data_IF_042353252510
#
_entry.id   IF_042353252510
#
_cell.length_a   1.000
_cell.length_b   1.000
_cell.length_c   1.000
_cell.angle_alpha   90.00
_cell.angle_beta   90.00
_cell.angle_gamma   90.00
#
_symmetry.space_group_name_H-M   'P 1'
#
loop_
_entity.id
_entity.type
_entity.pdbx_description
1 polymer ?
#
# COMPACT_ATOMS: atom_id res chain seq x y z
N UNK A 1 21.31 1.37 -3.47
CA UNK A 1 21.25 3.12 -3.36
C UNK A 1 19.67 3.67 -3.16
N UNK A 2 19.31 4.47 -2.09
CA UNK A 2 18.09 5.03 -2.18
C UNK A 2 18.42 6.72 -1.82
N UNK A 3 17.56 7.32 -2.92
CA UNK A 3 17.37 8.95 -3.09
C UNK A 3 16.30 9.10 -2.34
N UNK A 4 16.17 9.82 -1.52
CA UNK A 4 14.84 10.58 -1.03
C UNK A 4 14.68 12.69 -1.94
N UNK A 5 13.89 12.22 -2.21
CA UNK A 5 12.86 13.70 -2.82
C UNK A 5 12.11 14.17 -2.17
N UNK A 6 12.02 15.23 -1.69
CA UNK A 6 11.27 16.21 -0.67
C UNK A 6 10.01 16.52 -0.88
N UNK A 7 8.99 15.68 -2.15
CA UNK A 7 7.79 15.77 -2.97
C UNK A 7 7.31 14.44 -2.61
N UNK A 8 5.92 15.03 -2.35
CA UNK A 8 4.99 13.25 -2.51
C UNK A 8 4.97 12.80 -4.23
N UNK A 9 4.72 11.99 -4.61
CA UNK A 9 4.54 11.39 -5.92
C UNK A 9 3.62 11.62 -6.56
N UNK A 10 2.89 11.95 -5.19
CA UNK A 10 0.92 12.90 -5.92
C UNK A 10 0.65 13.99 -5.02
N UNK A 11 -0.01 14.76 -5.39
CA UNK A 11 -0.38 16.06 -4.34
C UNK A 11 -1.20 14.90 -3.10
N UNK A 12 -1.19 15.43 -1.82
CA UNK A 12 -2.11 15.28 -0.92
C UNK A 12 -3.00 16.04 -0.42
N UNK A 13 -4.36 16.10 -0.41
CA UNK A 13 -4.86 16.95 -0.20
C UNK A 13 -6.30 17.02 0.94
N UNK A 14 -6.52 17.67 1.88
CA UNK A 14 -7.97 17.18 2.78
C UNK A 14 -8.79 18.45 2.92
N UNK A 15 -9.87 18.65 2.70
CA UNK A 15 -10.74 19.82 2.74
C UNK A 15 -11.38 20.23 4.48
N UNK A 16 -11.05 19.14 5.12
CA UNK A 16 -11.65 18.76 6.82
C UNK A 16 -10.66 18.28 7.39
N UNK A 17 -10.79 18.54 8.89
CA UNK A 17 -10.49 17.13 9.85
C UNK A 17 -11.71 16.22 9.75
N UNK A 18 -11.11 14.85 9.29
CA UNK A 18 -12.10 13.82 9.45
C UNK A 18 -10.87 12.58 9.84
N UNK A 19 -11.04 12.64 11.47
CA UNK A 19 -10.72 11.47 12.14
C UNK A 19 -11.38 9.94 12.14
N UNK A 20 -12.62 10.13 11.82
CA UNK A 20 -12.83 8.55 11.31
C UNK A 20 -12.35 8.37 9.97
N UNK A 21 -12.13 8.64 8.99
CA UNK A 21 -11.43 8.59 7.74
C UNK A 21 -9.92 8.30 8.38
N UNK A 22 -9.18 9.06 8.64
CA UNK A 22 -7.93 8.71 9.08
C UNK A 22 -7.75 7.60 9.80
N UNK A 23 -8.43 6.95 10.50
CA UNK A 23 -8.28 5.76 11.05
C UNK A 23 -8.89 4.78 9.95
N UNK A 24 -9.64 4.75 9.40
CA UNK A 24 -9.86 3.64 8.30
C UNK A 24 -8.71 3.85 6.84
N UNK A 25 -8.18 4.86 6.64
CA UNK A 25 -6.80 4.60 6.19
C UNK A 25 -5.50 4.12 6.65
N UNK A 26 -5.59 4.11 7.89
CA UNK A 26 -4.90 2.90 8.72
C UNK A 26 -4.66 1.78 7.85
N UNK A 27 -6.01 0.63 7.51
CA UNK A 27 -5.89 -0.19 6.74
C UNK A 27 -4.86 -0.21 5.39
N UNK A 28 -5.04 0.67 5.12
CA UNK A 28 -3.43 0.67 3.51
C UNK A 28 -2.52 1.40 3.85
N UNK A 29 -2.36 1.70 5.50
CA UNK A 29 -0.93 2.21 5.88
C UNK A 29 -0.43 0.86 6.30
N UNK A 30 -0.95 0.21 7.35
CA UNK A 30 -0.26 -0.97 8.31
C UNK A 30 -1.34 -2.12 8.21
N UNK A 31 -2.35 -2.27 7.67
CA UNK A 31 -3.05 -3.55 7.12
C UNK A 31 -2.43 -4.54 6.02
N UNK A 32 -3.05 -5.55 6.39
CA UNK A 32 -2.42 -7.04 5.83
C UNK A 32 -2.09 -7.01 3.85
N UNK A 33 -3.01 -5.81 3.30
CA UNK A 33 -3.28 -5.55 2.04
C UNK A 33 -3.24 -3.74 1.53
N UNK A 34 -2.09 -3.48 2.52
CA UNK A 34 -2.20 -2.07 2.62
C UNK A 34 0.01 -1.74 2.05
N UNK A 35 -0.05 -0.75 1.86
CA UNK A 35 1.42 -0.45 0.88
C UNK A 35 2.83 -0.97 1.80
N UNK A 36 2.99 -0.54 3.02
CA UNK A 36 3.50 -1.13 3.98
C UNK A 36 3.83 -2.85 3.43
N UNK A 37 3.06 -3.46 3.33
CA UNK A 37 2.86 -4.93 3.27
C UNK A 37 3.20 -5.02 1.65
N UNK A 38 2.49 -4.34 0.46
CA UNK A 38 3.60 -4.40 -1.17
C UNK A 38 4.77 -3.87 -0.99
N UNK A 39 5.00 -3.24 -0.32
CA UNK A 39 6.33 -2.32 -0.39
C UNK A 39 7.42 -3.25 0.05
N UNK A 40 7.22 -4.16 0.92
CA UNK A 40 7.91 -5.43 1.77
C UNK A 40 8.18 -6.46 1.23
N UNK A 41 6.63 -6.77 0.56
CA UNK A 41 6.43 -8.19 -0.35
C UNK A 41 7.15 -8.22 -1.39
N UNK A 42 7.23 -7.24 -2.38
CA UNK A 42 7.89 -7.15 -3.56
C UNK A 42 9.35 -6.51 -3.61
N UNK A 43 9.65 -5.74 -2.60
CA UNK A 43 11.43 -5.14 -2.07
C UNK A 43 11.84 -6.81 -1.91
N UNK A 44 11.24 -8.27 -1.26
CA UNK A 44 12.11 -9.10 -0.85
C UNK A 44 11.75 -10.16 -1.84
N UNK A 45 10.34 -10.32 -2.77
CA UNK A 45 10.90 -11.98 -3.27
C UNK A 45 11.79 -11.17 -4.68
N UNK A 46 12.11 -9.79 -4.97
CA UNK A 46 13.07 -9.64 -5.91
C UNK A 46 14.18 -10.34 -6.02
N UNK A 47 14.80 -10.92 -4.64
CA UNK A 47 16.08 -11.28 -4.70
C UNK A 47 15.94 -13.16 -5.24
N UNK A 48 14.85 -13.26 -5.40
CA UNK A 48 14.48 -15.03 -5.75
C UNK A 48 13.76 -15.31 -7.14
N UNK A 49 13.43 -13.82 -7.60
CA UNK A 49 12.61 -13.48 -9.32
C UNK A 49 13.61 -13.65 -10.65
N UNK A 50 13.10 -14.26 -11.54
CA UNK A 50 14.36 -14.24 -13.07
C UNK A 50 14.67 -13.03 -12.96
N UNK A 51 15.86 -12.54 -13.47
CA UNK A 51 16.43 -11.22 -14.12
C UNK A 51 15.40 -10.49 -14.97
N UNK A 52 15.22 -11.46 -15.52
CA UNK A 52 14.19 -10.91 -16.73
C UNK A 52 12.49 -10.07 -16.51
N UNK A 53 12.62 -10.14 -14.88
CA UNK A 53 11.43 -9.53 -14.22
C UNK A 53 11.58 -8.94 -12.85
N UNK A 54 12.81 -9.28 -12.84
CA UNK A 54 13.00 -8.41 -11.22
C UNK A 54 13.35 -6.68 -11.41
N UNK A 55 12.79 -6.42 -12.78
CA UNK A 55 12.86 -4.93 -12.58
C UNK A 55 11.26 -4.49 -12.08
N UNK A 56 10.63 -5.07 -12.69
CA UNK A 56 8.88 -4.67 -12.22
C UNK A 56 8.73 -5.20 -10.98
N UNK A 57 9.44 -5.33 -10.03
CA UNK A 57 9.21 -5.57 -8.56
C UNK A 57 9.97 -4.52 -7.87
N UNK A 58 11.51 -4.54 -8.29
CA UNK A 58 12.61 -3.21 -7.81
C UNK A 58 11.27 -1.52 -8.02
N UNK A 59 10.73 -1.87 -9.18
CA UNK A 59 10.35 -0.51 -9.92
C UNK A 59 8.87 -0.29 -8.20
N UNK A 60 8.43 -1.08 -8.64
CA UNK A 60 7.09 -1.48 -8.09
C UNK A 60 7.20 -1.34 -6.56
N UNK A 61 7.86 -1.60 -6.26
CA UNK A 61 8.44 -1.49 -4.38
C UNK A 61 8.98 -0.60 -4.26
N UNK A 62 9.71 0.20 -4.82
CA UNK A 62 9.98 1.25 -4.77
C UNK A 62 9.09 2.70 -4.69
N UNK A 63 7.77 2.23 -5.69
CA UNK A 63 7.02 3.00 -5.82
C UNK A 63 5.60 3.01 -4.32
N UNK A 64 5.62 1.61 -3.96
CA UNK A 64 4.94 1.53 -3.10
C UNK A 64 5.49 2.20 -1.60
N UNK A 65 6.95 2.43 -1.27
CA UNK A 65 7.28 3.48 -0.39
C UNK A 65 6.44 5.25 -0.46
N UNK A 66 6.63 5.34 -1.90
CA UNK A 66 6.05 6.35 -2.17
C UNK A 66 4.66 6.95 -2.06
N UNK A 67 3.68 5.37 -1.87
CA UNK A 67 2.09 5.39 -1.73
C UNK A 67 2.23 5.29 -0.27
N UNK A 68 3.09 5.07 0.90
CA UNK A 68 3.04 4.48 2.07
C UNK A 68 3.40 5.88 2.56
N UNK A 69 4.53 6.54 2.13
CA UNK A 69 4.64 8.14 2.71
C UNK A 69 3.31 9.32 2.30
N UNK A 70 2.07 8.82 1.03
CA UNK A 70 1.28 9.31 0.61
C UNK A 70 0.01 8.85 1.55
N UNK A 71 0.02 7.84 2.20
CA UNK A 71 -1.32 7.59 2.93
C UNK A 71 -1.26 8.25 4.70
N UNK A 72 0.58 8.01 4.61
CA UNK A 72 1.01 8.47 6.45
C UNK A 72 0.65 10.23 5.86
N UNK A 73 0.86 10.70 5.21
CA UNK A 73 0.67 12.44 5.35
C UNK A 73 -0.77 12.78 4.94
N UNK A 74 -2.04 11.86 4.09
CA UNK A 74 -3.29 12.07 4.36
C UNK A 74 -3.62 11.80 5.94
N UNK A 75 -3.29 10.87 7.01
CA UNK A 75 -3.76 10.08 8.16
C UNK A 75 -3.54 11.51 8.64
N UNK A 76 -2.10 11.82 9.11
CA UNK A 76 -1.26 13.03 9.36
C UNK A 76 -2.23 14.52 9.00
N UNK A 77 -2.68 14.76 7.94
CA UNK A 77 -3.09 16.12 7.63
C UNK A 77 -4.47 16.24 8.07
N UNK A 78 -5.75 14.91 8.51
CA UNK A 78 -6.85 14.53 8.98
C UNK A 78 -6.92 14.37 10.35
N UNK A 79 -5.79 14.49 11.09
CA UNK A 79 -5.48 14.34 12.98
C UNK A 79 -4.79 15.29 13.38
N UNK A 80 -4.02 15.94 12.29
CA UNK A 80 -3.04 17.21 12.81
C UNK A 80 -3.82 18.67 14.31
N UNK A 81 -5.19 18.63 13.69
CA UNK A 81 -6.14 18.89 14.43
C UNK A 81 -6.36 18.84 15.68
N UNK A 82 -6.53 17.56 15.40
CA UNK A 82 -7.77 16.69 16.34
C UNK A 82 -7.65 16.67 18.07
N UNK A 83 -8.89 17.14 18.68
CA UNK A 83 -8.81 16.83 20.14
C UNK A 83 -8.60 15.74 20.73
N UNK A 84 -8.18 15.56 21.99
CA UNK A 84 -8.15 13.97 22.28
C UNK A 84 -9.23 13.61 22.56
N UNK A 85 -10.37 14.33 22.98
CA UNK A 85 -12.15 13.88 23.03
C UNK A 85 -12.96 13.31 21.22
N UNK A 86 -12.11 14.09 20.39
CA UNK A 86 -11.99 13.85 18.59
C UNK A 86 -11.84 12.38 18.49
N UNK A 87 -10.36 12.29 19.22
CA UNK A 87 -9.49 11.03 18.88
C UNK A 87 -10.45 9.79 19.52
N UNK A 88 -10.83 9.58 20.91
CA UNK A 88 -11.21 9.41 21.86
C UNK A 88 -12.37 8.51 21.04
N UNK A 89 -13.12 9.69 20.29
CA UNK A 89 -14.91 9.26 19.88
C UNK A 89 -14.86 8.63 18.64
N UNK A 90 -13.54 8.70 17.59
CA UNK A 90 -13.67 8.10 16.70
C UNK A 90 -12.62 6.83 16.69
N UNK A 91 -12.35 6.03 17.83
CA UNK A 91 -11.93 5.09 18.81
C UNK A 91 -10.37 5.03 18.64
N UNK A 92 -10.04 6.13 18.17
CA UNK A 92 -8.27 6.65 18.61
C UNK A 92 -7.62 6.70 19.80
N UNK A 93 -8.67 6.75 20.58
CA UNK A 93 -8.23 6.86 22.27
C UNK A 93 -6.88 6.12 22.29
N UNK A 94 -6.87 4.94 22.76
CA UNK A 94 -6.01 3.83 22.82
C UNK A 94 -4.69 4.28 22.18
N UNK A 95 -4.83 4.89 20.88
CA UNK A 95 -3.79 4.78 20.21
C UNK A 95 -2.86 6.37 20.50
N UNK A 96 -3.95 7.41 21.21
CA UNK A 96 -3.48 8.47 21.69
C UNK A 96 -2.92 8.17 23.06
N UNK A 97 -2.90 7.36 23.69
CA UNK A 97 -2.62 6.86 25.17
C UNK A 97 -1.37 6.39 25.17
N UNK A 98 -1.07 5.72 23.82
CA UNK A 98 0.20 4.96 23.74
C UNK A 98 1.17 5.93 23.43
N UNK A 99 0.85 6.71 22.51
CA UNK A 99 1.73 7.22 20.97
C UNK A 99 1.59 8.84 20.94
N UNK A 100 0.79 9.73 21.86
CA UNK A 100 0.22 10.62 21.46
C UNK A 100 -0.39 10.86 20.03
N UNK A 101 -0.11 11.65 19.31
CA UNK A 101 -0.35 12.15 18.25
C UNK A 101 0.51 10.96 17.01
N UNK A 102 1.61 10.30 17.06
CA UNK A 102 2.21 9.55 15.93
C UNK A 102 1.75 8.96 15.80
N UNK A 103 1.83 8.66 14.01
CA UNK A 103 1.76 7.22 12.94
C UNK A 103 2.31 5.74 14.02
N UNK A 104 1.15 5.02 13.51
CA UNK A 104 2.03 3.75 13.75
C UNK A 104 1.66 2.71 13.26
N UNK A 105 2.24 1.83 12.49
CA UNK A 105 2.16 0.65 10.94
C UNK A 105 1.23 -0.55 12.49
N UNK A 106 -0.71 -0.23 11.92
CA UNK A 106 -1.15 -0.61 12.61
C UNK A 106 -2.44 -0.65 11.27
N UNK A 107 -3.55 -1.50 11.24
CA UNK A 107 -4.55 -1.49 10.46
C UNK A 107 -5.94 -0.47 11.19
N UNK A 108 -7.10 -0.74 10.28
CA UNK A 108 -7.95 0.31 11.17
C UNK A 108 -8.89 0.06 12.42
N UNK A 109 -8.57 -1.62 12.86
CA UNK A 109 -8.63 -1.95 14.10
C UNK A 109 -7.82 -1.86 15.25
N UNK A 110 -6.34 -1.30 14.99
CA UNK A 110 -5.34 -1.36 15.84
C UNK A 110 -4.55 -2.77 15.96
N UNK A 111 -4.36 -3.49 15.34
CA UNK A 111 -3.73 -4.29 15.10
C UNK A 111 -2.48 -4.29 14.12
N UNK A 112 -0.77 -3.98 14.80
CA UNK A 112 0.44 -4.01 14.56
C UNK A 112 0.54 -4.81 13.21
N UNK A 113 0.55 -4.14 12.20
CA UNK A 113 1.53 -4.80 10.92
C UNK A 113 2.38 -6.06 11.62
N UNK A 114 2.40 -6.94 10.80
CA UNK A 114 3.20 -8.25 11.05
C UNK A 114 3.58 -8.94 9.71
N UNK A 115 4.57 -9.43 9.66
CA UNK A 115 4.98 -9.65 8.76
C UNK A 115 4.87 -11.45 7.91
N UNK A 116 4.09 -11.83 8.55
CA UNK A 116 3.16 -12.84 8.68
C UNK A 116 1.94 -12.43 7.57
N UNK A 117 1.68 -11.31 7.34
CA UNK A 117 0.68 -10.69 6.05
C UNK A 117 1.43 -10.49 5.09
N UNK A 118 2.56 -11.03 4.64
CA UNK A 118 3.24 -11.60 3.18
C UNK A 118 3.56 -12.96 3.18
N UNK A 119 4.03 -13.22 2.05
CA UNK A 119 4.97 -14.52 1.42
C UNK A 119 5.90 -14.14 0.57
N UNK A 120 6.95 -15.32 0.15
CA UNK A 120 8.06 -15.05 -0.43
C UNK A 120 8.07 -16.69 -0.27
N UNK A 121 7.71 -17.65 -1.61
CA UNK A 121 8.22 -18.84 -1.85
C UNK A 121 9.32 -19.07 -2.96
N UNK A 122 10.06 -18.10 -3.48
CA UNK A 122 10.48 -18.54 -4.57
C UNK A 122 10.60 -19.10 -5.34
N UNK A 123 9.52 -19.55 -5.90
CA UNK A 123 8.58 -19.83 -6.92
C UNK A 123 8.36 -18.88 -7.95
N UNK A 124 8.57 -18.24 -8.89
CA UNK A 124 8.33 -16.95 -9.49
C UNK A 124 6.94 -16.93 -9.92
N UNK A 125 6.34 -17.77 -9.99
CA UNK A 125 4.81 -18.14 -10.65
C UNK A 125 4.18 -17.74 -9.31
N UNK A 126 4.49 -18.61 -8.54
CA UNK A 126 3.35 -18.77 -7.39
C UNK A 126 3.33 -17.27 -6.70
N UNK A 127 4.24 -16.49 -6.31
CA UNK A 127 4.65 -15.12 -5.51
C UNK A 127 4.32 -14.04 -6.55
N UNK A 128 4.26 -14.55 -8.38
CA UNK A 128 3.59 -13.11 -8.75
C UNK A 128 1.99 -13.40 -8.42
N UNK A 129 1.73 -14.45 -8.54
CA UNK A 129 -0.14 -14.67 -8.27
C UNK A 129 -0.43 -14.00 -6.95
N UNK A 130 0.67 -14.13 -5.90
CA UNK A 130 0.11 -13.25 -4.66
C UNK A 130 0.45 -12.20 -4.79
N UNK A 131 0.98 -11.36 -5.37
CA UNK A 131 1.44 -10.02 -6.02
C UNK A 131 0.05 -9.58 -7.00
N UNK A 132 -0.60 -10.13 -7.73
CA UNK A 132 -1.40 -9.77 -8.34
C UNK A 132 -2.88 -9.74 -6.95
N UNK A 133 -3.11 -10.81 -6.47
CA UNK A 133 -3.74 -11.31 -6.12
C UNK A 133 -3.84 -10.03 -4.62
N UNK A 134 -2.50 -9.17 -3.92
CA UNK A 134 -2.66 -8.23 -3.40
C UNK A 134 -3.02 -7.03 -3.66
N UNK A 135 -2.60 -6.78 -4.82
CA UNK A 135 -2.58 -5.32 -5.69
C UNK A 135 -4.52 -5.31 -6.10
N UNK A 136 -5.16 -6.60 -6.25
CA UNK A 136 -6.37 -6.53 -6.60
C UNK A 136 -7.23 -6.00 -4.77
N UNK A 137 -7.38 -6.68 -4.06
CA UNK A 137 -7.50 -6.54 -2.47
C UNK A 137 -7.01 -4.84 -2.18
N UNK A 138 -5.65 -4.42 -2.39
CA UNK A 138 -5.92 -2.84 -2.31
C UNK A 138 -6.94 -2.12 -3.00
N UNK A 139 -6.81 -2.47 -4.46
CA UNK A 139 -7.86 -1.65 -4.80
C UNK A 139 -8.83 -1.64 -4.68
N UNK A 140 -9.60 -2.81 -3.89
CA UNK A 140 -10.80 -2.92 -3.92
C UNK A 140 -10.69 -2.29 -2.39
N UNK A 141 -10.00 -2.28 -1.42
CA UNK A 141 -9.71 -1.27 -0.30
C UNK A 141 -9.62 -0.01 -0.47
N UNK A 142 -9.13 0.26 -1.34
CA UNK A 142 -9.26 1.66 -2.12
C UNK A 142 -10.82 2.59 -2.33
N UNK A 143 -11.46 1.61 -3.18
CA UNK A 143 -12.44 1.91 -3.78
C UNK A 143 -13.71 1.82 -2.45
N UNK A 144 -13.64 0.98 -1.56
CA UNK A 144 -14.15 1.25 -0.48
C UNK A 144 -13.95 2.63 0.29
N UNK A 145 -12.74 3.03 0.47
CA UNK A 145 -12.45 4.32 0.85
C UNK A 145 -12.39 5.28 0.39
N UNK A 146 -12.76 5.47 -0.94
CA UNK A 146 -13.73 6.57 -1.62
C UNK A 146 -15.07 6.36 -1.61
N UNK A 147 -15.69 5.63 -1.40
CA UNK A 147 -17.43 5.12 -1.11
C UNK A 147 -17.51 5.57 0.20
N UNK A 148 -16.59 6.03 0.99
CA UNK A 148 -16.93 6.17 2.81
C UNK A 148 -16.26 8.03 2.99
N UNK A 149 -16.24 8.66 1.97
CA UNK A 149 -15.73 10.15 2.01
C UNK A 149 -16.20 10.77 0.85
N UNK A 150 -16.97 12.35 1.27
CA UNK A 150 -17.61 12.91 0.49
C UNK A 150 -16.42 14.18 0.06
N UNK A 151 -14.63 14.04 0.67
CA UNK A 151 -13.92 15.12 0.65
C UNK A 151 -13.53 15.07 -0.43
N UNK A 152 -13.40 15.74 -1.63
CA UNK A 152 -13.00 15.61 -2.76
C UNK A 152 -12.21 15.85 -3.14
N UNK A 153 -11.40 16.43 -2.20
CA UNK A 153 -9.89 16.41 -2.17
C UNK A 153 -9.09 15.45 -1.61
N UNK A 154 -9.51 14.65 -1.03
CA UNK A 154 -9.04 13.35 -0.31
C UNK A 154 -9.47 12.13 -1.48
N UNK A 155 -10.32 11.99 -1.89
CA UNK A 155 -10.79 11.24 -2.95
C UNK A 155 -9.80 11.50 -4.28
N UNK A 156 -9.57 12.83 -5.46
CA UNK A 156 -8.19 12.98 -5.95
C UNK A 156 -7.00 12.22 -5.72
N UNK A 157 -6.55 12.06 -4.18
CA UNK A 157 -4.96 11.10 -3.87
C UNK A 157 -5.69 9.82 -4.23
N UNK A 158 -6.89 9.43 -3.17
CA UNK A 158 -7.64 7.68 -3.15
C UNK A 158 -7.92 7.56 -4.58
N UNK A 159 -8.12 7.90 -5.33
CA UNK A 159 -8.34 7.72 -7.01
C UNK A 159 -7.03 7.32 -7.55
N UNK A 160 -5.94 8.22 -7.90
CA UNK A 160 -4.54 8.17 -8.13
C UNK A 160 -3.90 6.77 -7.55
N UNK A 161 -4.10 6.55 -5.99
CA UNK A 161 -3.46 5.41 -5.63
C UNK A 161 -4.42 4.01 -6.28
N UNK A 162 -6.13 3.92 -6.06
CA UNK A 162 -6.61 3.02 -6.86
C UNK A 162 -6.08 2.80 -8.00
N UNK A 163 -5.99 3.70 -9.09
CA UNK A 163 -5.63 3.32 -10.45
C UNK A 163 -4.58 2.98 -10.60
N UNK A 164 -2.98 3.15 -9.48
CA UNK A 164 -1.47 2.46 -9.45
C UNK A 164 -1.72 1.36 -8.76
N UNK A 165 -2.69 1.00 -8.48
CA UNK A 165 -3.42 -1.00 -8.23
C UNK A 165 -3.35 -1.13 -9.02
N UNK A 166 -4.56 -1.12 -10.54
CA UNK A 166 -4.72 -1.42 -11.54
C UNK A 166 -3.43 -1.47 -12.14
N UNK A 167 -2.40 -0.84 -12.74
CA UNK A 167 -1.89 -0.76 -14.04
C UNK A 167 -0.37 -1.93 -13.03
N UNK A 168 -0.14 -2.09 -11.20
CA UNK A 168 0.81 -2.33 -10.61
C UNK A 168 0.10 -3.96 -11.01
N UNK A 169 -1.20 -4.34 -11.01
CA UNK A 169 -1.91 -5.83 -11.21
C UNK A 169 -1.20 -6.23 -12.57
N UNK A 170 -1.40 -5.14 -13.62
CA UNK A 170 -1.53 -5.37 -14.73
C UNK A 170 -0.17 -5.34 -15.54
N UNK A 171 1.01 -4.91 -14.91
CA UNK A 171 2.70 -4.84 -14.85
C UNK A 171 2.96 -6.43 -14.07
N UNK A 172 2.43 -6.96 -12.82
CA UNK A 172 2.49 -8.39 -12.89
C UNK A 172 2.03 -9.87 -13.50
N UNK A 173 0.84 -9.34 -14.40
CA UNK A 173 0.05 -10.02 -14.72
C UNK A 173 0.94 -10.66 -16.35
N UNK A 174 1.45 -9.38 -16.70
CA UNK A 174 2.57 -9.72 -17.71
C UNK A 174 3.49 -10.03 -17.82
N UNK A 175 4.31 -10.03 -15.95
CA UNK A 175 5.41 -10.81 -15.53
C UNK A 175 5.16 -12.27 -15.98
N UNK A 176 3.79 -12.61 -15.71
CA UNK A 176 3.36 -13.83 -15.31
C UNK A 176 3.63 -14.39 -16.65
N UNK A 177 3.24 -13.68 -17.78
CA UNK A 177 3.04 -14.30 -19.40
C UNK A 177 4.64 -14.15 -19.62
N UNK A 178 5.20 -13.56 -19.32
CA UNK A 178 6.87 -13.82 -19.98
C UNK A 178 7.56 -14.71 -19.40
N UNK A 179 7.02 -14.95 -17.86
CA UNK A 179 7.89 -16.40 -17.56
C UNK A 179 7.11 -17.90 -17.53
N UNK A 180 6.02 -17.73 -18.10
CA UNK A 180 5.38 -19.31 -18.61
C UNK A 180 5.80 -19.35 -19.75
N UNK A 181 5.56 -18.04 -21.15
CA UNK A 181 6.07 -18.64 -22.33
C UNK A 181 7.72 -19.03 -22.62
N UNK A 182 8.64 -18.04 -21.59
CA UNK A 182 9.83 -18.97 -21.15
C UNK A 182 9.67 -20.01 -20.49
N UNK A 183 9.28 -20.98 -19.95
CA UNK A 183 9.21 -21.84 -19.54
C UNK A 183 8.57 -23.38 -20.37
N UNK A 184 7.60 -22.72 -21.60
CA UNK A 184 6.70 -23.39 -22.51
C UNK A 184 8.29 -23.68 -23.61
N UNK A 185 8.44 -22.82 -23.43
CA UNK A 185 10.27 -22.72 -25.02
C UNK A 185 10.94 -23.89 -24.69
N UNK A 186 10.76 -24.71 -26.04
CA UNK A 186 11.40 -25.99 -25.73
C UNK A 186 13.18 -25.54 -25.94
N UNK A 187 13.97 -26.10 -25.29
CA UNK A 187 15.53 -25.46 -25.42
C UNK A 187 16.09 -26.93 -26.32
N UNK A 188 16.66 -26.51 -27.61
CA UNK A 188 16.94 -27.35 -28.49
C UNK A 188 18.85 -27.05 -28.12
N UNK A 189 18.81 -28.09 -27.27
CA UNK A 189 20.64 -28.01 -27.15
C UNK A 189 21.27 -28.86 -28.44
#
# INVERSE_FOLDING_TARGET
MWIYEKKLQYPVRVGKCDVRMARYLMEQYGGADGELAAALRYMNQRYSIPDKVIGVLTDISTEEFAHLEMIATMIYKLTKDASVQELEAAGLGPNYAQRDHALFYQNSAGVPWTASYIQAKGDPIADLYEDIAAEEKARATYQWLIDMTDDVDLQDSLKFLREREIIHAIRFKESVQILMEERDKKRVF
#
